data_IF_469723193384
#
_entry.id   IF_469723193384
#
_cell.length_a   1.000
_cell.length_b   1.000
_cell.length_c   1.000
_cell.angle_alpha   90.00
_cell.angle_beta   90.00
_cell.angle_gamma   90.00
#
_symmetry.space_group_name_H-M   'P 1'
#
loop_
_entity.id
_entity.type
_entity.pdbx_description
1 polymer ?
#
# COMPACT_ATOMS: atom_id res chain seq x y z
N UNK A 1 -30.06 2.03 17.50
CA UNK A 1 -29.33 3.33 17.01
C UNK A 1 -28.68 2.98 15.34
N UNK A 2 -29.47 3.49 14.59
CA UNK A 2 -28.68 3.07 13.30
C UNK A 2 -27.59 3.75 12.87
N UNK A 3 -26.63 2.80 12.72
CA UNK A 3 -25.00 3.45 12.00
C UNK A 3 -25.35 4.03 10.85
N UNK A 4 -25.75 4.89 10.73
CA UNK A 4 -25.72 5.45 8.97
C UNK A 4 -24.29 6.24 9.21
N UNK A 5 -23.08 5.77 8.27
CA UNK A 5 -22.01 6.15 8.16
C UNK A 5 -21.64 7.44 7.60
N UNK A 6 -21.23 7.84 7.77
CA UNK A 6 -20.76 9.61 7.35
C UNK A 6 -20.80 9.63 5.82
N UNK A 7 -20.98 11.07 5.35
CA UNK A 7 -21.19 10.48 4.30
C UNK A 7 -19.46 11.67 3.54
N UNK A 8 -18.55 10.90 2.93
CA UNK A 8 -17.22 11.54 2.54
C UNK A 8 -17.80 11.53 0.77
N UNK A 9 -18.66 11.38 0.17
CA UNK A 9 -18.83 11.64 -1.59
C UNK A 9 -18.96 13.08 -2.23
N UNK A 10 -18.93 13.96 -0.92
CA UNK A 10 -19.18 15.49 -1.80
C UNK A 10 -18.65 15.84 -1.77
N UNK A 11 -18.29 16.25 -3.06
CA UNK A 11 -16.21 16.85 -3.39
C UNK A 11 -16.67 18.52 -2.71
N UNK A 12 -17.53 18.93 -2.53
CA UNK A 12 -17.36 20.51 -2.06
C UNK A 12 -17.20 20.60 -0.41
N UNK A 13 -17.41 19.38 0.13
CA UNK A 13 -16.41 19.36 1.65
C UNK A 13 -15.47 18.80 1.49
N UNK A 14 -14.23 19.93 1.62
CA UNK A 14 -13.01 20.02 1.31
C UNK A 14 -12.51 19.12 2.69
N UNK A 15 -12.56 19.30 3.89
CA UNK A 15 -12.42 18.78 5.22
C UNK A 15 -12.18 17.40 4.83
N UNK A 16 -13.13 16.78 3.88
CA UNK A 16 -13.39 14.93 4.00
C UNK A 16 -11.80 14.76 3.27
N UNK A 17 -11.58 15.65 2.55
CA UNK A 17 -10.05 14.94 1.88
C UNK A 17 -8.62 14.97 3.23
N UNK A 18 -9.06 15.95 4.36
CA UNK A 18 -8.26 15.08 5.30
C UNK A 18 -8.36 13.78 5.84
N UNK A 19 -9.70 13.41 6.20
CA UNK A 19 -10.09 12.08 6.74
C UNK A 19 -9.75 11.22 5.69
N UNK A 20 -9.93 11.23 4.36
CA UNK A 20 -9.40 10.12 3.16
C UNK A 20 -8.00 10.21 3.41
N UNK A 21 -7.26 11.12 3.50
CA UNK A 21 -5.98 11.04 3.24
C UNK A 21 -5.00 10.28 4.46
N UNK A 22 -5.62 10.81 5.60
CA UNK A 22 -5.63 10.19 6.82
C UNK A 22 -5.94 8.58 6.76
N UNK A 23 -6.80 7.74 6.58
CA UNK A 23 -7.64 6.74 5.98
C UNK A 23 -6.23 5.67 4.92
N UNK A 24 -6.19 6.49 4.05
CA UNK A 24 -5.21 5.94 3.14
C UNK A 24 -4.11 5.76 3.52
N UNK A 25 -3.28 6.68 4.39
CA UNK A 25 -2.04 6.33 4.84
C UNK A 25 -2.31 4.93 5.92
N UNK A 26 -3.44 5.13 6.47
CA UNK A 26 -3.62 4.28 7.89
C UNK A 26 -3.52 2.76 7.32
N UNK A 27 -4.18 3.23 6.57
CA UNK A 27 -4.59 1.40 5.40
C UNK A 27 -3.39 0.91 5.08
N UNK A 28 -2.48 1.92 4.52
CA UNK A 28 -1.28 1.44 3.67
C UNK A 28 -0.21 1.08 5.06
N UNK A 29 0.09 1.30 5.54
CA UNK A 29 0.78 1.17 7.35
C UNK A 29 0.38 -0.04 7.27
N UNK A 30 -0.82 -0.25 7.81
CA UNK A 30 -1.41 -1.50 8.88
C UNK A 30 -1.19 -2.28 7.51
N UNK A 31 -1.30 -2.41 6.16
CA UNK A 31 -1.09 -3.89 5.09
C UNK A 31 0.24 -3.47 5.01
N UNK A 32 1.44 -3.04 4.81
CA UNK A 32 2.74 -2.82 5.18
C UNK A 32 3.06 -3.84 6.62
N UNK A 33 2.40 -3.41 8.02
CA UNK A 33 2.57 -3.63 8.70
C UNK A 33 2.57 -5.61 8.82
N UNK A 34 1.32 -5.96 8.04
CA UNK A 34 0.59 -7.44 8.06
C UNK A 34 1.35 -8.00 6.86
N UNK A 35 2.04 -7.22 5.71
CA UNK A 35 3.16 -7.80 4.64
C UNK A 35 4.48 -8.55 5.90
N UNK A 36 4.61 -7.38 6.14
CA UNK A 36 6.29 -7.87 7.24
C UNK A 36 6.02 -8.77 7.90
N UNK A 37 5.09 -9.00 8.94
CA UNK A 37 5.14 -9.53 10.10
C UNK A 37 3.98 -11.24 9.29
N UNK A 38 2.89 -11.04 8.70
CA UNK A 38 2.03 -11.90 8.64
C UNK A 38 2.29 -12.45 6.77
N UNK A 39 3.29 -12.13 6.34
CA UNK A 39 3.32 -12.65 5.22
C UNK A 39 1.96 -12.17 3.93
N UNK A 40 1.27 -11.09 4.41
CA UNK A 40 0.40 -11.30 3.79
C UNK A 40 0.34 -9.91 2.59
N UNK A 41 0.06 -10.05 0.79
CA UNK A 41 0.38 -9.40 0.15
C UNK A 41 1.99 -9.88 -0.90
N UNK A 42 2.52 -10.90 -0.42
CA UNK A 42 3.40 -12.02 -1.08
C UNK A 42 4.43 -11.49 -1.07
N UNK A 43 5.38 -11.72 -2.08
CA UNK A 43 6.73 -11.66 -2.57
C UNK A 43 6.93 -10.05 -2.86
N UNK A 44 5.82 -10.19 -4.38
CA UNK A 44 5.82 -8.50 -5.15
C UNK A 44 5.60 -7.57 -3.73
N UNK A 45 4.78 -7.57 -3.34
CA UNK A 45 4.33 -6.41 -2.19
C UNK A 45 5.23 -5.83 -0.87
N UNK A 46 6.56 -6.75 -0.82
CA UNK A 46 7.33 -6.97 0.10
C UNK A 46 8.82 -6.38 -1.08
N UNK A 47 9.13 -6.90 -2.15
CA UNK A 47 10.37 -5.82 -2.81
C UNK A 47 9.58 -4.74 -3.08
N UNK A 48 8.01 -3.89 -3.59
CA UNK A 48 7.89 -2.65 -3.70
C UNK A 48 8.28 -2.06 -2.54
N UNK A 49 8.24 -1.95 -1.52
CA UNK A 49 8.59 -1.39 -0.30
C UNK A 49 9.90 -1.77 0.22
N UNK A 50 10.79 -2.63 -0.26
CA UNK A 50 12.55 -2.70 -0.49
C UNK A 50 12.89 -1.84 -1.32
N UNK A 51 12.71 -1.78 -2.08
CA UNK A 51 12.91 -1.11 -3.19
C UNK A 51 12.39 0.72 -3.44
N UNK A 52 11.50 1.03 -2.79
CA UNK A 52 10.99 1.86 -3.26
C UNK A 52 11.27 3.05 -2.00
N UNK A 53 11.08 1.73 -0.20
CA UNK A 53 10.87 2.43 1.02
C UNK A 53 9.29 3.19 0.55
N UNK A 54 9.67 4.59 1.12
CA UNK A 54 8.95 5.95 1.64
C UNK A 54 8.13 6.39 0.24
N UNK A 55 8.64 6.26 -0.92
CA UNK A 55 8.47 6.42 -2.13
C UNK A 55 7.17 5.43 -2.53
N UNK A 56 7.34 4.08 -2.46
CA UNK A 56 5.91 3.41 -2.51
C UNK A 56 5.27 3.74 -1.96
N UNK A 57 4.98 4.27 -0.43
CA UNK A 57 4.09 4.54 0.45
C UNK A 57 3.30 5.51 0.16
N UNK A 58 4.04 7.00 -0.47
CA UNK A 58 3.57 7.96 -0.78
C UNK A 58 3.02 7.76 -2.68
N UNK A 59 3.46 6.73 -3.10
CA UNK A 59 2.88 6.17 -4.58
C UNK A 59 1.44 5.77 -4.29
N UNK A 60 1.47 4.66 -3.45
CA UNK A 60 -0.02 4.60 -3.22
C UNK A 60 -1.03 5.38 -2.32
N UNK A 61 -0.70 5.72 -1.65
CA UNK A 61 -1.46 7.14 -0.73
C UNK A 61 -1.82 7.45 -1.72
N UNK A 62 -0.80 8.33 -2.99
CA UNK A 62 -1.46 9.52 -3.96
C UNK A 62 -2.22 9.01 -4.86
N UNK A 63 -2.00 7.72 -5.20
CA UNK A 63 -2.59 7.24 -6.54
C UNK A 63 -4.35 7.29 -6.08
N UNK A 64 -4.23 6.22 -4.77
CA UNK A 64 -5.65 5.83 -3.98
C UNK A 64 -6.48 7.45 -4.03
N UNK A 65 -5.91 8.59 -3.56
CA UNK A 65 -6.12 10.11 -3.33
C UNK A 65 -6.73 10.71 -4.17
N UNK A 66 -6.02 10.19 -5.70
CA UNK A 66 -6.83 10.82 -6.96
C UNK A 66 -7.62 9.49 -6.91
N UNK A 67 -7.87 8.70 -6.86
CA UNK A 67 -9.09 7.82 -7.32
C UNK A 67 -10.35 8.19 -6.72
N UNK A 68 -10.38 8.99 -5.13
CA UNK A 68 -11.17 9.48 -4.41
C UNK A 68 -11.89 10.62 -4.87
N UNK A 69 -10.90 11.59 -5.60
CA UNK A 69 -10.82 13.03 -5.85
C UNK A 69 -12.38 12.64 -6.92
N UNK A 70 -11.59 11.68 -8.09
CA UNK A 70 -12.51 11.52 -8.78
C UNK A 70 -13.69 10.70 -8.64
N UNK A 71 -13.87 10.18 -7.38
CA UNK A 71 -15.29 8.94 -7.37
C UNK A 71 -15.97 9.96 -6.80
N UNK A 72 -15.37 10.89 -6.02
CA UNK A 72 -16.33 12.28 -5.22
C UNK A 72 -17.16 12.98 -6.13
N UNK A 73 -16.03 13.61 -7.03
CA UNK A 73 -16.56 15.10 -8.31
C UNK A 73 -17.83 14.05 -8.82
N UNK A 74 -17.64 12.68 -9.35
CA UNK A 74 -18.24 11.51 -9.94
C UNK A 74 -19.80 11.61 -9.63
N UNK A 75 -19.65 11.11 -8.34
CA UNK A 75 -20.41 10.71 -7.12
C UNK A 75 -21.50 12.14 -7.22
N UNK A 76 -20.73 12.98 -6.69
CA UNK A 76 -21.63 14.38 -6.30
C UNK A 76 -22.66 14.89 -7.45
N UNK A 77 -22.45 15.04 -8.60
CA UNK A 77 -22.68 15.68 -10.10
C UNK A 77 -24.04 14.28 -10.30
N UNK A 78 -23.52 13.26 -10.20
CA UNK A 78 -24.32 12.65 -11.40
C UNK A 78 -25.30 11.55 -10.36
N UNK A 79 -24.92 11.22 -9.39
CA UNK A 79 -25.94 10.09 -8.34
C UNK A 79 -26.29 11.18 -6.89
N UNK A 80 -25.47 12.21 -6.27
CA UNK A 80 -26.36 12.21 -5.05
C UNK A 80 -27.52 12.97 -5.16
N UNK A 81 -27.69 14.27 -6.52
CA UNK A 81 -29.07 14.93 -6.64
C UNK A 81 -30.42 13.79 -7.06
N UNK A 82 -29.68 12.19 -7.35
CA UNK A 82 -31.01 11.91 -7.37
C UNK A 82 -30.90 10.53 -6.55
N UNK A 83 -30.37 9.72 -5.47
CA UNK A 83 -30.22 8.98 -4.47
C UNK A 83 -29.99 9.59 -3.42
N UNK A 84 -29.52 10.37 -3.11
CA UNK A 84 -28.43 11.06 -2.20
C UNK A 84 -27.21 10.51 -1.56
N UNK A 85 -27.38 10.79 -0.01
CA UNK A 85 -26.01 9.47 0.50
C UNK A 85 -26.47 7.89 0.40
N UNK A 86 -25.33 7.11 -0.20
CA UNK A 86 -26.02 5.76 -0.41
C UNK A 86 -24.21 5.69 -0.38
N UNK A 87 -23.86 4.39 1.05
CA UNK A 87 -22.35 3.91 1.22
C UNK A 87 -22.51 3.06 -0.08
N UNK A 88 -23.29 1.92 -0.41
CA UNK A 88 -23.24 0.95 -1.28
C UNK A 88 -23.02 1.52 -2.77
N UNK A 89 -23.70 2.64 -3.21
CA UNK A 89 -23.49 3.26 -4.50
C UNK A 89 -21.80 3.98 -4.67
N UNK A 90 -21.83 4.48 -3.33
CA UNK A 90 -20.43 5.47 -3.37
C UNK A 90 -19.19 4.08 -3.54
N UNK A 91 -19.25 2.93 -2.70
CA UNK A 91 -17.98 2.45 -2.58
C UNK A 91 -18.09 1.26 -3.83
N UNK A 92 -19.30 1.21 -4.86
CA UNK A 92 -19.03 0.55 -5.87
C UNK A 92 -18.78 1.34 -6.90
N UNK A 93 -18.90 2.45 -7.31
CA UNK A 93 -18.37 3.68 -8.32
C UNK A 93 -17.19 3.69 -7.84
N UNK A 94 -16.35 3.95 -6.02
CA UNK A 94 -14.68 4.27 -6.16
C UNK A 94 -14.13 2.77 -6.88
N UNK A 95 -14.51 1.76 -6.49
CA UNK A 95 -13.79 0.30 -7.30
C UNK A 95 -13.88 0.78 -8.63
N UNK A 96 -15.13 0.90 -9.35
CA UNK A 96 -14.73 1.04 -10.61
C UNK A 96 -13.95 2.06 -11.20
N UNK A 97 -13.91 3.68 -10.43
CA UNK A 97 -12.92 4.70 -10.62
C UNK A 97 -11.83 3.76 -10.41
N UNK A 98 -11.38 3.32 -9.90
CA UNK A 98 -9.70 2.23 -9.21
C UNK A 98 -9.23 1.54 -10.54
N UNK A 99 -10.59 0.49 -11.11
CA UNK A 99 -10.28 -0.46 -11.70
C UNK A 99 -9.97 0.39 -13.29
N UNK A 100 -10.87 1.48 -13.99
CA UNK A 100 -10.59 2.53 -14.72
C UNK A 100 -9.17 2.87 -14.75
N UNK A 101 -8.75 3.40 -13.30
CA UNK A 101 -7.67 4.29 -13.77
C UNK A 101 -6.47 3.22 -13.71
N UNK A 102 -6.73 2.19 -12.96
CA UNK A 102 -5.04 1.21 -13.40
C UNK A 102 -5.41 0.41 -14.78
N UNK A 103 -6.30 0.49 -15.42
CA UNK A 103 -6.47 -0.18 -16.30
C UNK A 103 -5.55 1.08 -17.52
N UNK A 104 -5.85 2.50 -17.43
CA UNK A 104 -5.95 3.55 -18.32
C UNK A 104 -3.96 4.10 -18.06
N UNK A 105 -3.81 3.35 -16.22
CA UNK A 105 -2.11 3.54 -16.18
C UNK A 105 -1.56 2.66 -16.60
N UNK A 106 -2.01 1.51 -16.54
CA UNK A 106 -1.09 0.46 -17.46
C UNK A 106 -0.98 0.52 -19.01
N UNK A 107 -2.29 0.62 -19.23
CA UNK A 107 -2.01 0.85 -21.41
C UNK A 107 -1.50 2.31 -21.66
N UNK A 108 -1.62 3.40 -21.08
CA UNK A 108 -1.19 4.55 -21.36
C UNK A 108 0.15 5.11 -20.82
N UNK A 109 0.67 4.31 -19.64
CA UNK A 109 2.16 4.73 -18.80
C UNK A 109 3.01 3.62 -18.80
N UNK A 110 2.58 2.30 -18.28
CA UNK A 110 3.44 1.29 -17.50
C UNK A 110 3.96 0.91 -18.93
N UNK A 111 3.08 0.63 -20.11
CA UNK A 111 3.45 -0.26 -21.24
C UNK A 111 3.82 0.36 -22.13
N UNK A 112 3.74 1.92 -21.91
CA UNK A 112 4.60 2.93 -23.27
C UNK A 112 5.92 3.23 -22.75
N UNK A 113 6.70 3.76 -21.57
CA UNK A 113 7.91 3.61 -21.15
C UNK A 113 8.90 2.13 -21.59
N UNK A 114 9.93 2.39 -22.55
CA UNK A 114 10.28 1.06 -22.33
C UNK A 114 11.25 1.17 -21.22
N UNK A 115 11.99 -0.57 -20.97
CA UNK A 115 12.27 -0.78 -20.30
C UNK A 115 14.19 -0.21 -20.18
N UNK A 116 14.21 -0.05 -18.57
CA UNK A 116 15.06 0.70 -18.51
C UNK A 116 15.50 2.13 -18.17
N UNK A 117 14.14 2.77 -18.32
CA UNK A 117 13.79 4.17 -18.23
C UNK A 117 13.35 4.68 -17.21
N UNK A 118 12.64 3.52 -16.44
CA UNK A 118 11.98 4.05 -14.55
C UNK A 118 12.15 2.52 -13.82
N UNK A 119 12.64 2.65 -13.12
CA UNK A 119 12.90 1.68 -12.05
C UNK A 119 11.39 1.15 -12.05
N UNK A 120 10.42 1.88 -11.06
CA UNK A 120 9.28 1.70 -10.77
C UNK A 120 8.15 1.14 -11.57
N UNK A 121 8.34 1.94 -12.48
CA UNK A 121 7.34 1.36 -13.92
C UNK A 121 7.90 -0.11 -14.17
N UNK A 122 9.49 -0.47 -14.60
CA UNK A 122 9.82 -1.63 -14.64
C UNK A 122 10.04 -2.68 -13.47
N UNK A 123 9.65 -2.10 -12.60
CA UNK A 123 9.20 -3.59 -11.45
C UNK A 123 7.62 -3.62 -11.71
N UNK A 124 6.50 -2.55 -11.74
CA UNK A 124 5.39 -2.98 -12.72
C UNK A 124 5.10 -3.67 -13.56
N UNK A 125 5.93 -3.46 -14.48
CA UNK A 125 5.77 -4.10 -15.69
C UNK A 125 6.02 -5.71 -15.28
N UNK A 126 7.00 -5.98 -14.75
CA UNK A 126 7.60 -7.66 -13.68
C UNK A 126 6.53 -7.88 -13.06
N UNK A 127 5.72 -7.18 -12.08
CA UNK A 127 4.33 -7.77 -11.51
C UNK A 127 3.36 -8.13 -12.41
N UNK A 128 3.08 -7.01 -13.32
CA UNK A 128 1.83 -7.86 -14.45
C UNK A 128 2.33 -9.02 -14.94
N UNK A 129 3.55 -9.29 -15.57
CA UNK A 129 3.79 -10.24 -16.12
C UNK A 129 3.67 -12.03 -14.95
N UNK A 130 3.75 -11.68 -13.78
CA UNK A 130 3.78 -12.52 -12.91
C UNK A 130 2.40 -13.05 -12.60
N UNK A 131 1.39 -11.73 -11.61
CA UNK A 131 0.14 -11.70 -11.05
C UNK A 131 -0.62 -11.67 -11.83
N UNK A 132 -0.91 -10.98 -12.78
CA UNK A 132 -1.91 -10.38 -14.13
C UNK A 132 -2.74 -9.73 -13.49
N UNK A 133 -4.27 -10.32 -13.67
CA UNK A 133 -5.17 -9.42 -12.62
C UNK A 133 -5.47 -9.70 -11.64
N UNK A 134 -4.54 -10.42 -10.66
CA UNK A 134 -5.01 -10.74 -9.20
C UNK A 134 -4.51 -8.97 -8.42
N UNK A 135 -3.59 -8.44 -9.12
CA UNK A 135 -3.11 -6.56 -8.76
C UNK A 135 -4.93 -6.08 -8.29
N UNK A 136 -5.54 -5.73 -9.40
CA UNK A 136 -6.99 -5.02 -9.49
C UNK A 136 -7.35 -5.50 -8.31
N UNK A 137 -7.38 -6.96 -8.10
CA UNK A 137 -8.21 -6.90 -6.58
C UNK A 137 -7.29 -6.81 -5.06
N UNK A 138 -6.80 -6.70 -5.35
CA UNK A 138 -5.70 -6.24 -3.98
C UNK A 138 -5.99 -4.58 -4.31
N UNK A 139 -5.68 -3.80 -5.08
CA UNK A 139 -6.15 -2.63 -5.25
C UNK A 139 -7.55 -1.60 -4.42
N UNK A 140 -8.57 -3.28 -5.31
CA UNK A 140 -9.99 -2.54 -5.11
C UNK A 140 -10.07 -2.62 -3.33
N UNK A 141 -9.18 -3.75 -2.76
CA UNK A 141 -9.81 -4.08 -1.77
C UNK A 141 -8.53 -2.77 -0.41
N UNK A 142 -7.71 -2.63 -1.08
CA UNK A 142 -7.30 -0.90 -0.34
C UNK A 142 -8.28 0.02 -0.35
N UNK A 143 -8.38 0.28 -1.57
CA UNK A 143 -9.46 1.91 -2.01
C UNK A 143 -11.00 1.00 -0.99
N UNK A 144 -11.46 0.18 -1.14
CA UNK A 144 -12.68 -0.35 -0.29
C UNK A 144 -11.91 0.25 1.49
N UNK A 145 -11.39 -0.61 2.13
CA UNK A 145 -10.64 -0.32 3.25
C UNK A 145 -10.52 1.21 3.72
N UNK A 146 -10.16 1.92 2.65
CA UNK A 146 -9.34 3.20 3.55
C UNK A 146 -10.74 4.14 3.19
N UNK A 147 -12.01 4.10 2.34
CA UNK A 147 -13.57 4.23 2.35
C UNK A 147 -13.92 3.73 3.70
N UNK A 148 -13.91 2.83 4.05
CA UNK A 148 -14.71 2.78 5.37
C UNK A 148 -14.00 3.56 6.36
N UNK A 149 -12.03 3.44 6.33
CA UNK A 149 -11.63 3.72 7.50
C UNK A 149 -11.56 5.37 6.92
N UNK A 150 -11.77 5.87 6.14
CA UNK A 150 -12.42 7.26 6.14
C UNK A 150 -13.68 7.87 6.72
N UNK A 151 -14.59 6.85 6.57
CA UNK A 151 -16.07 7.45 7.16
C UNK A 151 -15.83 7.23 8.78
N UNK A 152 -15.14 5.92 9.28
CA UNK A 152 -14.71 6.06 10.70
C UNK A 152 -13.96 7.38 11.39
N UNK A 153 -13.02 7.89 10.39
CA UNK A 153 -12.36 8.87 11.20
C UNK A 153 -13.05 10.18 11.19
N UNK A 154 -13.83 10.39 9.86
CA UNK A 154 -15.21 11.30 9.73
C UNK A 154 -15.82 11.11 10.87
N UNK A 155 -16.10 10.17 11.38
CA UNK A 155 -17.15 9.98 12.99
C UNK A 155 -16.59 10.67 14.16
N UNK A 156 -15.06 9.94 13.83
CA UNK A 156 -14.48 10.10 15.78
C UNK A 156 -14.54 12.02 15.73
N UNK A 157 -13.89 12.29 16.79
CA UNK A 157 -13.45 13.49 16.97
C UNK A 157 -12.20 13.77 16.33
N UNK A 158 -12.10 15.07 16.02
CA UNK A 158 -10.81 15.34 15.12
C UNK A 158 -9.16 14.99 16.11
N UNK A 159 -9.33 15.46 17.01
CA UNK A 159 -8.16 15.05 17.38
C UNK A 159 -7.45 13.61 17.55
N UNK A 160 -8.40 12.72 17.55
CA UNK A 160 -8.45 11.15 17.77
C UNK A 160 -8.19 11.07 16.33
N UNK A 161 -8.55 11.27 15.25
CA UNK A 161 -7.96 10.90 13.65
C UNK A 161 -6.38 11.48 13.71
N UNK A 162 -6.32 12.79 13.95
CA UNK A 162 -5.16 13.32 14.35
C UNK A 162 -4.08 12.49 14.84
N UNK A 163 -4.54 12.29 16.21
CA UNK A 163 -3.67 11.16 17.08
C UNK A 163 -3.27 9.72 16.39
N UNK A 164 -3.98 9.06 15.86
CA UNK A 164 -3.99 7.96 15.17
C UNK A 164 -2.50 8.11 13.62
N UNK A 165 -3.12 9.38 13.15
CA UNK A 165 -2.31 9.61 12.10
C UNK A 165 -1.08 9.47 12.18
N UNK A 166 -0.76 10.61 13.16
CA UNK A 166 0.40 10.90 13.86
C UNK A 166 1.50 10.06 14.71
N UNK A 167 0.49 8.87 14.72
CA UNK A 167 1.29 7.73 16.03
C UNK A 167 1.51 6.12 14.04
N UNK A 168 0.84 6.14 13.68
CA UNK A 168 0.80 5.43 11.94
C UNK A 168 2.45 5.97 11.27
N UNK A 169 2.34 7.27 11.16
CA UNK A 169 3.24 8.06 10.60
C UNK A 169 4.84 7.63 11.27
N UNK A 170 4.57 7.70 12.81
CA UNK A 170 5.48 7.57 13.46
C UNK A 170 6.11 6.29 13.19
N UNK A 171 5.28 5.31 13.08
CA UNK A 171 5.42 3.38 13.03
C UNK A 171 6.29 3.18 11.85
N UNK A 172 5.25 4.21 11.02
CA UNK A 172 6.00 3.63 9.47
C UNK A 172 7.68 3.32 9.34
N UNK A 173 8.47 4.20 9.52
CA UNK A 173 9.81 3.91 8.99
C UNK A 173 10.36 2.80 10.13
N UNK A 174 9.75 2.57 11.06
CA UNK A 174 10.80 0.85 11.75
C UNK A 174 9.92 -0.03 10.91
N UNK A 175 8.49 0.02 10.71
CA UNK A 175 8.24 -1.05 9.74
C UNK A 175 8.60 -1.36 8.49
N UNK A 176 8.58 -0.02 7.78
CA UNK A 176 9.57 -0.78 6.61
C UNK A 176 10.63 -1.28 6.42
N UNK A 177 11.39 -0.95 7.66
CA UNK A 177 12.59 -1.18 7.96
C UNK A 177 12.76 -2.54 8.81
N UNK A 178 11.65 -3.14 8.60
CA UNK A 178 11.41 -4.87 9.56
C UNK A 178 11.49 -5.44 8.24
N UNK A 179 12.50 -6.94 8.60
CA UNK A 179 13.07 -7.40 7.92
C UNK A 179 11.66 -8.16 6.63
N UNK A 180 12.10 -8.43 5.60
CA UNK A 180 10.92 -8.98 4.72
C UNK A 180 11.37 -10.41 4.73
N UNK A 181 10.02 -11.09 4.64
CA UNK A 181 10.11 -12.46 5.51
C UNK A 181 10.25 -13.57 4.37
N UNK A 182 9.78 -13.01 3.09
CA UNK A 182 10.41 -13.55 2.12
C UNK A 182 12.09 -13.73 1.30
N UNK A 183 12.57 -13.15 2.29
CA UNK A 183 14.36 -13.02 1.87
C UNK A 183 15.11 -14.30 2.31
N UNK A 184 14.78 -14.72 3.42
CA UNK A 184 14.96 -16.16 3.73
C UNK A 184 15.15 -17.40 2.72
N UNK A 185 13.98 -17.07 1.67
CA UNK A 185 13.87 -18.38 0.83
C UNK A 185 14.80 -18.12 0.10
N UNK A 186 15.24 -17.06 -0.55
CA UNK A 186 16.31 -16.79 -1.35
C UNK A 186 17.84 -17.51 -1.26
N UNK A 187 18.22 -16.69 0.13
CA UNK A 187 19.28 -17.48 0.67
C UNK A 187 19.31 -19.21 0.81
N UNK A 188 18.41 -19.49 1.16
CA UNK A 188 18.67 -20.99 1.49
C UNK A 188 18.52 -22.07 0.18
N UNK A 189 17.55 -21.45 -1.11
CA UNK A 189 17.97 -21.85 -2.63
C UNK A 189 19.30 -21.63 -2.89
N UNK A 190 19.87 -20.42 -2.77
CA UNK A 190 21.36 -20.41 -3.11
C UNK A 190 22.50 -21.38 -2.34
N UNK A 191 22.35 -21.78 -1.22
CA UNK A 191 22.74 -22.66 -0.24
C UNK A 191 22.62 -24.14 -0.66
N UNK A 192 21.67 -24.12 -1.13
CA UNK A 192 21.04 -25.68 -1.87
C UNK A 192 22.03 -26.35 -2.91
N UNK A 193 22.24 -25.00 -3.06
CA UNK A 193 23.68 -25.82 -4.56
C UNK A 193 25.26 -26.07 -3.49
N UNK A 194 24.79 -27.22 -3.23
CA UNK A 194 26.31 -27.78 -2.97
C UNK A 194 27.22 -27.14 -2.81
N UNK A 195 27.56 -26.55 -1.88
CA UNK A 195 29.36 -26.30 -1.49
C UNK A 195 29.70 -27.83 -0.64
N UNK A 196 30.78 -28.65 -1.02
CA UNK A 196 30.80 -29.37 -0.35
C UNK A 196 32.30 -29.00 0.93
N UNK A 197 31.49 -28.75 2.00
CA UNK A 197 32.11 -27.82 3.37
C UNK A 197 33.00 -29.26 3.94
N UNK A 198 33.29 -29.87 3.30
CA UNK A 198 34.66 -30.90 4.35
C UNK A 198 35.85 -30.24 4.54
N UNK A 199 36.23 -29.32 3.79
CA UNK A 199 37.23 -28.23 4.77
C UNK A 199 37.08 -26.90 4.26
N UNK A 200 36.48 -26.26 5.49
CA UNK A 200 37.27 -24.77 5.37
C UNK A 200 36.48 -24.31 7.26
N UNK A 201 37.43 -23.69 8.13
CA UNK A 201 36.86 -23.44 8.94
C UNK A 201 35.77 -21.80 8.64
N UNK A 202 35.20 -21.69 8.59
CA UNK A 202 33.88 -20.80 8.56
C UNK A 202 33.88 -19.37 9.59
N UNK A 203 34.67 -18.80 9.84
CA UNK A 203 34.26 -17.94 10.57
C UNK A 203 33.63 -16.44 10.12
N UNK A 204 32.23 -16.11 10.70
CA UNK A 204 31.36 -15.73 10.42
C UNK A 204 31.80 -14.07 10.33
N UNK A 205 32.21 -13.37 9.40
CA UNK A 205 32.55 -12.06 9.22
C UNK A 205 32.01 -10.92 10.37
N UNK A 206 30.51 -11.37 10.23
CA UNK A 206 29.25 -10.24 11.08
C UNK A 206 29.76 -10.85 12.69
N UNK A 207 30.18 -11.89 12.80
CA UNK A 207 30.33 -12.08 14.21
C UNK A 207 31.32 -11.44 14.83
N UNK A 208 32.64 -11.62 14.26
CA UNK A 208 34.20 -11.07 14.10
C UNK A 208 33.67 -9.20 14.46
N UNK A 209 32.66 -8.58 13.67
CA UNK A 209 32.58 -7.46 13.57
C UNK A 209 31.92 -7.07 14.92
N UNK A 210 31.35 -7.81 15.56
CA UNK A 210 30.17 -7.78 16.75
C UNK A 210 31.48 -7.79 18.12
N UNK A 211 32.01 -8.98 18.01
CA UNK A 211 32.90 -9.19 19.12
C UNK A 211 34.52 -8.22 19.50
N UNK A 212 34.60 -7.54 18.39
CA UNK A 212 35.26 -6.42 18.08
C UNK A 212 34.53 -4.93 19.11
N UNK A 213 33.38 -4.75 17.98
CA UNK A 213 32.65 -3.58 18.80
C UNK A 213 32.29 -4.17 20.80
N UNK A 214 31.87 -5.03 20.78
CA UNK A 214 31.70 -5.36 22.05
C UNK A 214 32.82 -5.97 23.21
N UNK A 215 34.00 -5.71 22.78
CA UNK A 215 35.22 -6.24 23.89
C UNK A 215 35.40 -7.83 24.45
N UNK A 216 34.46 -8.22 23.00
CA UNK A 216 34.93 -10.12 23.49
C UNK A 216 35.69 -10.51 22.90
#
# INVERSE_FOLDING_TARGET
MDIELPNISNYTVESDLFYIFCAILTVDVVVLFLARYFKVGGKYLNEWYDNYHILAVISDVMIILIGFIIARYIYTIFFFNKFGWNVIYFLILLVVIQALHDILFYVGVIRTIPKGENDMIDTFKKYAEDLGGQIIIGDALLVLMSALVAMLFKYAPFHITTSITVLISYMLPYILFTRNPYDIVVEQKKDDKKVDVSKEGFEDPKLDAYKRMVGL
#
